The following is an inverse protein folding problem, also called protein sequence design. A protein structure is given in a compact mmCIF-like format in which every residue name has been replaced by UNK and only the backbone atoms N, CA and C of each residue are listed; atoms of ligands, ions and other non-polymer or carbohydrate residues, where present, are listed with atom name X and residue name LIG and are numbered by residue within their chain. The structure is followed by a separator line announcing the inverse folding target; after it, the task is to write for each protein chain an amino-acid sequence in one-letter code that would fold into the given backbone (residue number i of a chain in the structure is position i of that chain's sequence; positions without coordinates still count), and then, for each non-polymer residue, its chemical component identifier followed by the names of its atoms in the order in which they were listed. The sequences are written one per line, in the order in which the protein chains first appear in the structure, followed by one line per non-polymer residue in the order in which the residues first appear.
data_IF_604968021911
#
_entry.id   IF_604968021911
#
_cell.length_a   1.000
_cell.length_b   1.000
_cell.length_c   1.000
_cell.angle_alpha   90.00
_cell.angle_beta   90.00
_cell.angle_gamma   90.00
#
_symmetry.space_group_name_H-M   'P 1'
#
loop_
_entity.id
_entity.type
_entity.pdbx_description
1 polymer ?
#
# COMPACT_ATOMS: atom_id res chain seq x y z
N UNK A 1 21.79 -6.77 14.72
CA UNK A 1 20.66 -8.02 15.12
C UNK A 1 19.80 -8.19 14.10
N UNK A 2 19.38 -7.34 12.75
CA UNK A 2 18.94 -7.97 11.96
C UNK A 2 19.51 -8.55 10.51
N UNK A 3 20.58 -9.06 10.34
CA UNK A 3 20.74 -9.30 9.26
C UNK A 3 20.79 -11.14 8.89
N UNK A 4 19.89 -11.48 9.86
CA UNK A 4 19.52 -13.02 9.75
C UNK A 4 18.33 -13.25 9.42
N UNK A 5 17.51 -12.00 9.00
CA UNK A 5 16.03 -12.31 8.73
C UNK A 5 15.89 -12.02 7.66
N UNK A 6 16.27 -11.47 6.44
CA UNK A 6 16.15 -10.83 5.16
C UNK A 6 15.39 -11.67 4.49
N UNK A 7 15.24 -12.97 4.91
CA UNK A 7 13.83 -13.71 3.89
C UNK A 7 12.78 -13.71 4.32
N UNK A 8 12.44 -13.69 5.48
CA UNK A 8 10.64 -13.09 6.29
C UNK A 8 10.74 -12.27 5.73
N UNK A 9 11.55 -10.83 6.37
CA UNK A 9 11.15 -9.64 5.03
C UNK A 9 10.66 -9.66 3.98
N UNK A 10 11.21 -10.31 2.72
CA UNK A 10 11.18 -10.00 1.95
C UNK A 10 9.83 -10.89 1.48
N UNK A 11 10.06 -12.31 2.11
CA UNK A 11 8.95 -12.70 2.15
C UNK A 11 7.09 -12.21 2.32
N UNK A 12 7.29 -11.18 3.85
CA UNK A 12 6.18 -10.47 4.09
C UNK A 12 5.99 -9.39 3.13
N UNK A 13 7.15 -8.71 2.72
CA UNK A 13 7.16 -7.51 1.62
C UNK A 13 6.27 -8.47 0.48
N UNK A 14 6.13 -9.62 -0.06
CA UNK A 14 5.93 -10.41 -1.10
C UNK A 14 4.49 -10.87 -0.84
N UNK A 15 3.62 -11.47 0.41
CA UNK A 15 2.73 -11.26 0.68
C UNK A 15 1.92 -9.83 0.84
N UNK A 16 2.15 -9.25 1.42
CA UNK A 16 1.53 -7.75 1.29
C UNK A 16 1.33 -7.48 -0.03
N UNK A 17 2.04 -7.68 -1.39
CA UNK A 17 1.73 -6.99 -2.34
C UNK A 17 0.71 -8.28 -3.40
N UNK A 18 1.18 -8.91 -3.02
CA UNK A 18 0.30 -10.55 -3.53
C UNK A 18 -1.08 -10.13 -3.15
N UNK A 19 -1.14 -10.16 -1.84
CA UNK A 19 -2.66 -9.75 -1.33
C UNK A 19 -3.30 -9.08 -1.76
N UNK A 20 -2.82 -7.99 -2.07
CA UNK A 20 -3.40 -6.73 -2.52
C UNK A 20 -3.52 -7.21 -3.83
N UNK A 21 -2.81 -7.64 -4.83
CA UNK A 21 -3.22 -7.70 -5.84
C UNK A 21 -4.48 -8.49 -6.31
N UNK A 22 -4.23 -9.36 -5.72
CA UNK A 22 -5.01 -10.52 -5.59
C UNK A 22 -6.55 -10.37 -5.48
N UNK A 23 -6.46 -9.56 -4.66
CA UNK A 23 -7.61 -8.94 -3.83
C UNK A 23 -7.98 -7.79 -4.89
N UNK A 24 -7.66 -7.35 -5.82
CA UNK A 24 -7.85 -5.66 -6.91
C UNK A 24 -9.79 -5.98 -6.89
N UNK A 25 -10.08 -4.66 -6.87
CA UNK A 25 -10.98 -4.15 -7.41
C UNK A 25 -10.66 -3.41 -9.15
N UNK A 26 -11.49 -3.52 -10.09
CA UNK A 26 -10.88 -3.61 -11.03
C UNK A 26 -12.23 -2.14 -11.66
N UNK A 27 -12.80 -2.02 -10.68
CA UNK A 27 -14.21 -0.87 -10.54
C UNK A 27 -14.12 -0.14 -9.62
N UNK A 28 -14.77 1.18 -10.03
CA UNK A 28 -14.71 2.42 -9.21
C UNK A 28 -15.81 2.27 -8.02
N UNK A 29 -15.53 2.07 -7.17
CA UNK A 29 -16.78 1.65 -5.76
C UNK A 29 -16.94 3.27 -5.40
N UNK A 30 -16.58 4.52 -5.62
CA UNK A 30 -17.02 5.17 -4.56
C UNK A 30 -16.94 6.65 -5.42
N UNK A 31 -17.10 7.85 -5.00
CA UNK A 31 -16.66 9.17 -5.65
C UNK A 31 -15.07 9.61 -5.13
N UNK A 32 -14.39 9.01 -4.23
CA UNK A 32 -13.15 9.26 -3.84
C UNK A 32 -12.15 8.00 -4.76
N UNK A 33 -12.45 7.37 -5.08
CA UNK A 33 -11.51 6.40 -5.89
C UNK A 33 -11.61 6.73 -7.36
N UNK A 34 -13.09 7.04 -7.87
CA UNK A 34 -13.11 7.98 -9.05
C UNK A 34 -11.81 9.30 -9.20
N UNK A 35 -12.40 10.09 -8.27
CA UNK A 35 -11.37 11.67 -8.02
C UNK A 35 -9.70 11.15 -8.28
N UNK A 36 -9.32 9.73 -7.39
CA UNK A 36 -7.88 9.35 -7.26
C UNK A 36 -7.98 9.18 -8.56
N UNK A 37 -8.45 7.83 -9.35
CA UNK A 37 -8.55 7.08 -10.86
C UNK A 37 -8.24 8.49 -11.57
N UNK A 38 -8.94 9.67 -11.84
CA UNK A 38 -8.97 10.95 -12.73
C UNK A 38 -7.68 11.41 -12.20
N UNK A 39 -7.03 11.79 -11.38
CA UNK A 39 -5.61 12.42 -10.96
C UNK A 39 -4.50 11.67 -11.32
N UNK A 40 -4.51 10.69 -11.68
CA UNK A 40 -3.68 9.72 -12.29
C UNK A 40 -3.24 10.27 -14.02
N UNK A 41 -4.64 10.36 -14.30
CA UNK A 41 -5.07 11.15 -16.02
C UNK A 41 -4.47 12.59 -16.14
N UNK A 42 -5.13 13.40 -15.16
CA UNK A 42 -5.13 14.49 -15.03
C UNK A 42 -5.14 15.01 -13.42
N UNK A 43 -3.98 15.51 -13.12
CA UNK A 43 -4.07 15.81 -11.39
C UNK A 43 -4.57 17.75 -11.85
N UNK A 44 -5.63 17.82 -11.03
CA UNK A 44 -6.01 19.06 -10.85
C UNK A 44 -6.50 19.21 -10.12
N UNK A 45 -6.55 20.12 -8.82
CA UNK A 45 -7.29 20.10 -7.36
C UNK A 45 -8.22 21.00 -7.68
N UNK A 46 -8.53 21.90 -8.57
CA UNK A 46 -9.80 22.37 -8.81
C UNK A 46 -10.57 22.13 -9.64
N UNK A 47 -10.51 21.02 -10.31
CA UNK A 47 -11.35 19.48 -10.40
C UNK A 47 -12.15 18.42 -9.59
N UNK A 48 -11.03 18.76 -8.58
CA UNK A 48 -11.32 17.86 -7.56
C UNK A 48 -10.53 16.13 -7.97
N UNK A 49 -9.50 16.51 -8.40
CA UNK A 49 -8.71 14.87 -9.26
C UNK A 49 -7.26 15.62 -8.19
N UNK A 50 -7.05 14.77 -7.26
CA UNK A 50 -8.20 14.27 -6.51
C UNK A 50 -8.66 15.40 -5.60
N UNK A 51 -9.87 14.70 -4.62
CA UNK A 51 -10.23 15.99 -3.61
C UNK A 51 -9.36 16.55 -3.01
N UNK A 52 -9.29 18.11 -2.14
CA UNK A 52 -8.41 18.42 -0.84
C UNK A 52 -8.34 17.72 -0.09
N UNK A 53 -6.98 17.26 0.37
CA UNK A 53 -5.73 18.16 0.03
C UNK A 53 -5.08 18.21 -0.82
N UNK A 54 -5.38 17.05 -2.32
CA UNK A 54 -4.63 16.60 -3.32
C UNK A 54 -3.82 15.77 -3.07
N UNK A 55 -3.07 15.02 -2.21
CA UNK A 55 -2.25 13.73 -2.26
C UNK A 55 -1.17 14.02 -2.70
N UNK A 56 -0.01 15.05 -3.16
CA UNK A 56 0.71 15.19 -4.79
C UNK A 56 1.80 13.78 -4.87
N UNK A 57 2.10 13.06 -3.45
CA UNK A 57 3.01 12.46 -3.40
C UNK A 57 2.58 11.20 -3.42
N UNK A 58 1.30 10.70 -3.08
CA UNK A 58 0.54 9.44 -2.74
C UNK A 58 0.01 9.27 -4.78
N UNK A 59 -0.32 10.49 -5.70
CA UNK A 59 -1.03 10.38 -6.76
C UNK A 59 0.28 10.28 -7.72
N UNK A 60 1.70 11.04 -7.91
CA UNK A 60 3.18 10.94 -8.12
C UNK A 60 3.18 9.01 -8.40
N UNK A 61 3.67 8.89 -6.88
CA UNK A 61 3.82 6.87 -7.20
C UNK A 61 3.15 6.11 -7.67
N UNK A 62 1.48 6.45 -7.46
CA UNK A 62 0.48 5.24 -8.16
C UNK A 62 0.56 5.71 -10.10
N UNK A 63 1.22 7.33 -10.62
CA UNK A 63 1.04 7.42 -11.67
C UNK A 63 2.21 6.74 -12.51
N UNK A 64 3.07 6.98 -11.95
CA UNK A 64 4.55 5.94 -11.89
C UNK A 64 4.63 4.77 -11.68
N UNK A 65 3.92 3.60 -10.90
CA UNK A 65 3.60 2.22 -11.21
C UNK A 65 2.39 2.47 -12.30
N UNK A 66 0.95 3.06 -12.50
CA UNK A 66 0.49 3.08 -14.03
C UNK A 66 0.79 2.86 -14.97
N UNK A 67 1.91 3.74 -14.97
CA UNK A 67 2.61 3.64 -16.31
C UNK A 67 3.33 2.52 -16.80
N UNK A 68 3.89 1.70 -15.48
CA UNK A 68 4.26 0.33 -16.06
C UNK A 68 3.24 -0.68 -16.03
N UNK A 69 2.11 -0.70 -14.83
CA UNK A 69 0.90 -1.39 -15.00
C UNK A 69 -0.22 -1.29 -15.89
N UNK A 70 -0.66 -0.15 -15.93
CA UNK A 70 -1.43 0.12 -17.58
C UNK A 70 -2.92 0.02 -16.77
N UNK A 71 -3.26 -0.35 -15.87
CA UNK A 71 -4.23 -0.87 -14.63
C UNK A 71 -4.23 -0.30 -13.47
N UNK A 72 -5.30 0.89 -13.32
CA UNK A 72 -5.51 1.46 -11.45
C UNK A 72 -5.23 1.20 -10.64
N UNK A 73 -6.97 -0.39 -10.82
CA UNK A 73 -6.83 -1.29 -9.66
C UNK A 73 -5.39 -1.54 -9.12
N UNK A 74 -5.14 -2.18 -9.72
CA UNK A 74 -3.43 -2.86 -9.68
C UNK A 74 -2.39 -1.83 -9.14
N UNK A 75 -1.93 -0.68 -10.08
CA UNK A 75 -1.81 0.37 -9.10
C UNK A 75 -1.87 0.82 -7.63
N UNK A 76 -2.89 0.64 -7.47
CA UNK A 76 -3.59 1.39 -6.16
C UNK A 76 -3.44 0.13 -5.08
N UNK A 77 -3.54 -1.21 -5.49
CA UNK A 77 -3.44 -2.33 -4.71
C UNK A 77 -1.71 -2.40 -4.63
N UNK A 78 -0.62 -2.13 -5.49
CA UNK A 78 0.47 -2.04 -5.26
C UNK A 78 1.18 -0.78 -4.19
N UNK A 79 0.54 0.12 -4.23
CA UNK A 79 0.97 1.02 -3.22
C UNK A 79 0.22 0.87 -1.93
N UNK A 80 -1.13 0.10 -1.84
CA UNK A 80 -1.88 -0.28 -0.52
C UNK A 80 -0.37 -1.71 0.23
N UNK A 81 -0.11 -2.17 -0.85
CA UNK A 81 0.54 -3.52 -0.25
C UNK A 81 1.92 -2.71 -0.05
N UNK A 82 2.80 -1.79 -0.72
CA UNK A 82 4.11 -0.87 -0.36
C UNK A 82 3.23 -0.27 1.14
N UNK A 83 2.32 0.40 1.93
CA UNK A 83 1.98 0.74 2.97
C UNK A 83 2.03 -0.07 3.85
N UNK A 84 1.17 -1.17 3.34
CA UNK A 84 1.19 -2.27 4.48
C UNK A 84 2.37 -2.53 5.20
N UNK A 85 3.55 -2.93 3.76
CA UNK A 85 4.66 -3.42 4.41
C UNK A 85 5.39 -2.50 5.43
N UNK A 86 5.62 -1.06 4.58
CA UNK A 86 5.94 -0.23 5.77
C UNK A 86 5.71 0.19 7.12
N UNK A 87 4.52 -0.06 7.60
CA UNK A 87 3.83 -0.27 8.31
C UNK A 87 4.21 -1.02 9.32
N UNK A 88 4.26 -2.33 8.92
CA UNK A 88 4.56 -3.55 9.37
C UNK A 88 6.22 -3.31 9.95
N UNK A 89 7.05 -2.94 9.41
CA UNK A 89 8.73 -2.40 9.15
C UNK A 89 8.43 -1.92 10.17
N UNK A 90 8.44 -0.70 10.54
CA UNK A 90 8.59 0.47 11.37
C UNK A 90 7.74 -0.10 12.86
N UNK A 91 6.72 -0.44 12.64
CA UNK A 91 6.06 -0.74 14.07
C UNK A 91 7.38 -1.92 14.62
N UNK A 92 7.68 -2.99 13.72
CA UNK A 92 8.61 -3.87 14.30
C UNK A 92 9.65 -3.13 14.98
N UNK A 93 10.81 -2.17 14.41
CA UNK A 93 11.83 -1.54 14.69
C UNK A 93 11.20 -0.24 15.70
N UNK A 94 10.15 0.46 16.27
CA UNK A 94 9.84 1.20 17.05
C UNK A 94 9.53 0.33 18.43
N UNK A 95 9.27 -1.04 18.26
CA UNK A 95 9.08 -1.94 19.26
C UNK A 95 10.06 -2.79 19.35
N UNK A 96 11.02 -2.58 18.72
CA UNK A 96 12.46 -3.29 19.06
C UNK A 96 12.03 -4.82 18.58
N UNK A 97 11.55 -5.10 18.05
CA UNK A 97 10.60 -6.70 17.90
C UNK A 97 11.01 -7.54 16.86
N UNK A 98 10.94 -8.39 16.34
CA UNK A 98 11.00 -8.78 14.84
C UNK A 98 10.30 -10.11 14.98
N UNK A 99 10.15 -10.78 13.69
CA UNK A 99 8.92 -11.41 13.34
C UNK A 99 8.80 -12.68 13.68
N UNK A 100 9.73 -13.17 14.03
CA UNK A 100 9.96 -14.34 14.48
C UNK A 100 9.81 -14.42 16.18
N UNK A 101 9.16 -12.97 17.06
CA UNK A 101 8.74 -12.93 18.25
C UNK A 101 7.40 -13.27 18.32
N UNK A 102 6.82 -13.82 19.47
CA UNK A 102 5.26 -13.76 19.27
C UNK A 102 4.83 -12.42 19.36
N UNK A 103 4.94 -11.42 19.69
CA UNK A 103 4.81 -9.44 19.62
C UNK A 103 4.84 -9.33 18.16
N UNK A 104 5.96 -9.78 17.53
CA UNK A 104 6.16 -9.32 16.04
C UNK A 104 5.42 -9.66 15.09
N UNK A 105 5.12 -11.19 15.26
CA UNK A 105 4.42 -11.56 14.10
C UNK A 105 2.83 -11.30 14.64
N UNK A 106 2.19 -11.21 16.12
CA UNK A 106 1.01 -10.52 16.45
C UNK A 106 0.77 -9.14 16.10
N UNK A 107 1.94 -8.21 15.90
CA UNK A 107 1.39 -6.84 15.17
C UNK A 107 1.67 -7.17 13.65
N UNK A 108 2.51 -8.09 13.41
CA UNK A 108 2.13 -8.38 11.45
C UNK A 108 0.64 -8.80 11.13
N UNK A 109 0.51 -9.59 12.45
CA UNK A 109 -0.84 -10.14 11.51
C UNK A 109 -1.98 -9.01 12.02
N UNK A 110 -2.53 -8.53 12.78
CA UNK A 110 -3.08 -7.04 13.31
C UNK A 110 -2.90 -6.12 12.11
N UNK A 111 -2.18 -6.00 12.04
CA UNK A 111 -1.68 -4.96 10.69
C UNK A 111 -2.30 -5.13 9.27
N UNK A 112 -1.74 -6.80 8.96
CA UNK A 112 -2.52 -7.05 7.50
C UNK A 112 -3.73 -7.72 7.36
N UNK A 113 -4.24 -7.99 8.89
CA UNK A 113 -5.77 -8.36 8.59
C UNK A 113 -6.83 -6.97 8.90
N UNK A 114 -6.20 -6.05 9.24
CA UNK A 114 -6.78 -4.58 9.51
C UNK A 114 -7.57 -4.32 8.24
N UNK A 115 -9.08 -4.29 7.93
CA UNK A 115 -9.63 -4.03 6.53
C UNK A 115 -9.68 -2.61 6.03
N UNK A 116 -8.55 -1.67 7.26
CA UNK A 116 -8.66 -0.33 7.25
C UNK A 116 -6.88 -0.02 6.12
N UNK A 117 -6.70 -0.87 6.00
CA UNK A 117 -5.08 -0.92 5.57
C UNK A 117 -5.40 -1.61 3.90
#
# INVERSE_FOLDING_TARGET
MFSKNNNLLIALFIICILSRVLTSIYYVEDIDSLRFSLSIIDYDITKLQPHFPGYPIFCFFVKVIHFFTGNMGISFSIIGGLSTFFIVYYLLRIFNTGLKSYEGAYIALLIFLNPLF
#
